data_IF_620626141557
#
_entry.id   IF_620626141557
#
_cell.length_a   1.000
_cell.length_b   1.000
_cell.length_c   1.000
_cell.angle_alpha   90.00
_cell.angle_beta   90.00
_cell.angle_gamma   90.00
#
_symmetry.space_group_name_H-M   'P 1'
#
loop_
_entity.id
_entity.type
_entity.pdbx_description
1 polymer ?
#
# COMPACT_ATOMS: atom_id res chain seq x y z
N UNK A 1 1.98 2.67 -6.06
CA UNK A 1 2.04 1.50 -4.89
C UNK A 1 3.78 0.69 -5.15
N UNK A 2 3.71 1.53 -4.12
CA UNK A 2 5.60 1.09 -3.30
C UNK A 2 5.59 -0.43 -3.02
N UNK A 3 7.13 -1.08 -3.42
CA UNK A 3 7.01 -2.64 -2.67
C UNK A 3 8.01 -2.78 -2.38
N UNK A 4 8.47 -3.21 -1.28
CA UNK A 4 9.89 -2.98 -1.21
C UNK A 4 10.10 -4.52 -0.85
N UNK A 5 11.28 -4.76 -1.47
CA UNK A 5 12.47 -6.01 -1.35
C UNK A 5 13.57 -5.78 -0.93
N UNK A 6 14.56 -6.03 0.06
CA UNK A 6 16.02 -6.55 0.40
C UNK A 6 16.31 -5.11 0.84
N UNK A 7 16.15 -3.83 1.76
CA UNK A 7 16.23 -3.20 2.14
C UNK A 7 17.13 -1.83 1.49
N UNK A 8 17.37 -2.02 -0.14
CA UNK A 8 17.55 -1.20 -0.81
C UNK A 8 16.78 -0.37 -1.53
N UNK A 9 16.67 1.04 -1.40
CA UNK A 9 16.31 1.77 -2.22
C UNK A 9 17.10 2.07 -3.63
N UNK A 10 16.14 1.25 -4.45
CA UNK A 10 16.44 1.67 -6.11
C UNK A 10 15.73 1.96 -6.50
N UNK A 11 16.08 3.70 -7.10
CA UNK A 11 15.48 4.49 -7.45
C UNK A 11 14.35 3.99 -8.82
N UNK A 12 13.36 5.05 -8.38
CA UNK A 12 11.99 5.02 -9.28
C UNK A 12 12.52 4.74 -10.75
N UNK A 13 12.22 3.64 -11.17
CA UNK A 13 11.72 3.41 -12.65
C UNK A 13 11.25 4.64 -12.99
N UNK A 14 11.28 5.61 -14.12
CA UNK A 14 10.70 6.20 -15.20
C UNK A 14 9.92 5.47 -15.89
N UNK A 15 9.02 4.84 -15.37
CA UNK A 15 8.06 4.21 -16.68
C UNK A 15 7.82 4.78 -18.04
N UNK A 16 8.04 4.96 -19.44
CA UNK A 16 8.52 5.62 -20.41
C UNK A 16 7.08 6.22 -20.81
N UNK A 17 5.95 5.49 -20.25
CA UNK A 17 4.54 5.72 -19.84
C UNK A 17 4.60 6.83 -18.79
N UNK A 18 4.80 8.39 -18.74
CA UNK A 18 4.16 9.55 -18.04
C UNK A 18 3.05 8.84 -16.88
N UNK A 19 3.05 8.24 -16.05
CA UNK A 19 2.15 8.05 -14.45
C UNK A 19 2.48 9.34 -14.12
N UNK A 20 1.65 10.37 -14.47
CA UNK A 20 1.49 11.31 -14.34
C UNK A 20 1.35 11.43 -12.51
N UNK A 21 2.32 11.82 -12.08
CA UNK A 21 2.45 12.28 -10.43
C UNK A 21 1.73 13.71 -10.24
N UNK A 22 1.80 14.40 -11.81
CA UNK A 22 0.98 15.88 -11.36
C UNK A 22 0.02 16.10 -10.86
N UNK A 23 -1.44 15.05 -10.45
CA UNK A 23 -2.82 15.38 -10.11
C UNK A 23 -2.06 15.16 -8.67
N UNK A 24 -1.44 14.26 -8.10
CA UNK A 24 -1.12 14.37 -6.75
C UNK A 24 -0.11 15.45 -5.85
N UNK A 25 0.42 16.36 -7.10
CA UNK A 25 1.22 17.29 -6.35
C UNK A 25 0.23 18.65 -6.21
N UNK A 26 -0.52 18.88 -7.19
CA UNK A 26 -1.32 20.06 -7.65
C UNK A 26 -2.39 19.51 -6.66
N UNK A 27 -2.98 18.66 -5.66
CA UNK A 27 -3.70 18.45 -4.63
C UNK A 27 -3.17 18.72 -3.32
N UNK A 28 -1.56 18.47 -3.51
CA UNK A 28 -0.93 19.06 -1.85
C UNK A 28 -0.22 20.52 -1.99
N UNK A 29 -0.65 21.14 -3.18
CA UNK A 29 -0.39 22.84 -3.14
C UNK A 29 -1.66 23.21 -2.79
N UNK A 30 -2.64 22.63 -3.38
CA UNK A 30 -4.01 23.79 -3.33
C UNK A 30 -4.55 23.03 -1.80
N UNK A 31 -4.18 22.57 -0.80
CA UNK A 31 -4.69 22.30 0.67
C UNK A 31 -5.42 21.33 0.63
N UNK A 32 -6.02 20.22 -0.20
CA UNK A 32 -6.91 19.43 -0.77
C UNK A 32 -6.26 17.88 0.82
N UNK A 33 -6.86 17.69 2.08
CA UNK A 33 -6.89 16.89 2.81
C UNK A 33 -6.49 15.45 2.47
N UNK A 34 -5.10 15.02 2.81
CA UNK A 34 -5.08 13.89 2.32
C UNK A 34 -4.63 12.78 3.35
N UNK A 35 -5.56 11.71 2.87
CA UNK A 35 -5.24 10.70 4.40
C UNK A 35 -4.38 9.26 3.26
N UNK A 36 -2.96 8.97 3.76
CA UNK A 36 -1.96 8.17 3.59
C UNK A 36 -2.57 6.58 4.77
N UNK A 37 -2.14 5.62 3.56
CA UNK A 37 -2.23 4.47 3.82
C UNK A 37 -0.65 4.23 3.56
N UNK A 38 0.29 3.23 4.79
CA UNK A 38 1.48 2.56 4.99
C UNK A 38 1.38 1.54 5.00
N UNK A 39 2.10 0.57 4.66
CA UNK A 39 2.73 -0.95 4.99
C UNK A 39 3.81 -0.60 5.06
N UNK A 40 3.86 -0.81 6.18
CA UNK A 40 5.48 -1.31 6.98
C UNK A 40 5.71 -2.81 7.26
N UNK A 41 7.19 -3.30 6.97
CA UNK A 41 7.21 -4.87 6.62
C UNK A 41 8.14 -4.51 8.30
N UNK A 42 7.86 -4.99 9.57
CA UNK A 42 8.10 -4.95 10.53
C UNK A 42 6.97 -5.77 11.79
N UNK A 43 7.47 -6.46 13.07
CA UNK A 43 6.63 -7.21 13.55
C UNK A 43 5.90 -6.17 14.40
N UNK A 44 4.43 -6.58 15.02
CA UNK A 44 3.58 -6.14 15.37
C UNK A 44 4.04 -4.56 17.08
N UNK A 45 4.83 -5.72 17.23
CA UNK A 45 5.59 -5.39 18.78
C UNK A 45 7.11 -4.11 18.57
N UNK A 46 6.86 -4.53 17.39
CA UNK A 46 7.97 -2.87 17.06
C UNK A 46 7.27 -1.56 16.64
N UNK A 47 6.24 -1.88 15.93
CA UNK A 47 5.36 -0.52 15.45
C UNK A 47 4.72 -0.23 16.93
N UNK A 48 4.08 -1.26 17.56
CA UNK A 48 3.39 -1.21 18.78
C UNK A 48 4.46 -0.41 20.10
N UNK A 49 5.88 -0.43 19.74
CA UNK A 49 6.30 0.59 21.00
C UNK A 49 6.75 1.55 20.16
N UNK A 50 7.05 1.67 18.72
CA UNK A 50 7.38 3.24 18.45
C UNK A 50 5.53 4.09 18.39
N UNK A 51 5.00 3.47 18.32
CA UNK A 51 3.21 4.08 18.17
C UNK A 51 3.49 4.78 19.47
N UNK A 52 3.76 3.74 20.64
CA UNK A 52 3.42 4.17 22.36
C UNK A 52 4.38 5.61 22.63
N UNK A 53 6.19 5.19 21.87
CA UNK A 53 6.92 6.45 22.56
C UNK A 53 6.73 7.50 21.76
N UNK A 54 5.78 7.94 20.54
CA UNK A 54 6.05 9.02 19.79
C UNK A 54 4.50 9.84 19.80
N UNK A 55 4.31 10.90 20.43
CA UNK A 55 3.09 11.33 20.44
C UNK A 55 2.47 11.97 18.95
N UNK A 56 3.39 12.11 18.29
CA UNK A 56 2.91 12.64 16.87
C UNK A 56 2.46 11.63 16.09
N UNK A 57 2.97 10.57 16.18
CA UNK A 57 2.31 9.11 15.80
C UNK A 57 1.31 8.69 15.95
N UNK A 58 0.61 8.90 17.62
CA UNK A 58 -0.71 8.65 18.01
C UNK A 58 -1.84 9.55 17.39
N UNK A 59 -1.30 10.94 17.34
CA UNK A 59 -2.36 12.43 16.78
C UNK A 59 -2.74 11.66 15.30
N UNK A 60 -1.83 10.67 14.80
CA UNK A 60 -1.88 10.89 13.04
C UNK A 60 -2.64 9.81 12.92
N UNK A 61 -1.79 8.74 13.31
CA UNK A 61 -2.96 7.46 13.34
C UNK A 61 -3.76 7.52 13.96
N UNK A 62 -3.96 7.67 15.37
CA UNK A 62 -5.20 7.60 15.96
C UNK A 62 -6.75 8.53 15.92
N UNK A 63 -5.98 9.73 14.53
CA UNK A 63 -6.62 10.53 14.01
C UNK A 63 -7.24 10.34 12.94
N UNK A 64 -7.03 9.18 12.11
CA UNK A 64 -7.10 8.71 11.10
C UNK A 64 -6.87 9.39 9.97
N UNK A 65 -5.17 9.91 10.09
CA UNK A 65 -4.57 10.90 9.02
C UNK A 65 -4.02 9.85 8.56
N UNK A 66 -3.47 8.76 9.25
CA UNK A 66 -2.35 7.70 8.75
C UNK A 66 -2.74 6.05 8.92
N UNK A 67 -2.98 5.73 7.65
CA UNK A 67 -3.36 4.28 8.45
C UNK A 67 -2.32 3.61 8.29
N UNK A 68 -1.61 2.20 9.06
CA UNK A 68 -0.88 1.67 9.44
C UNK A 68 -1.22 -0.17 9.07
N UNK A 69 -0.59 -0.89 8.43
CA UNK A 69 -0.51 -2.15 8.38
C UNK A 69 1.12 -2.18 8.72
N UNK A 70 0.94 -3.22 9.31
CA UNK A 70 2.14 -4.23 9.60
C UNK A 70 2.32 -5.53 8.28
N UNK A 71 3.28 -5.66 7.60
CA UNK A 71 3.84 -6.92 7.26
C UNK A 71 4.81 -7.71 8.16
N UNK A 72 4.29 -8.72 8.58
CA UNK A 72 5.13 -9.61 9.44
C UNK A 72 6.39 -9.80 8.84
N UNK A 73 8.23 -9.72 9.13
CA UNK A 73 9.02 -10.01 8.20
C UNK A 73 9.05 -11.61 8.06
N UNK A 74 8.84 -12.55 8.87
CA UNK A 74 8.98 -13.93 9.16
C UNK A 74 7.82 -14.77 8.35
N UNK A 75 6.63 -14.44 8.75
CA UNK A 75 5.91 -15.07 8.03
C UNK A 75 4.96 -14.37 6.93
N UNK A 76 5.05 -13.00 6.57
CA UNK A 76 4.22 -12.27 5.65
C UNK A 76 3.01 -11.86 5.92
N UNK A 77 2.75 -12.19 6.79
CA UNK A 77 1.24 -12.10 7.16
C UNK A 77 1.27 -10.32 7.40
N UNK A 78 -0.12 -10.14 7.23
CA UNK A 78 -0.49 -8.99 7.42
C UNK A 78 -1.09 -8.48 8.77
N UNK A 79 -1.10 -7.22 9.60
CA UNK A 79 -2.38 -6.83 10.31
C UNK A 79 -2.62 -5.40 9.88
N UNK A 80 -3.72 -5.02 10.55
CA UNK A 80 -3.97 -3.50 10.02
C UNK A 80 -4.11 -3.31 11.40
N UNK A 81 -3.53 -1.97 11.92
CA UNK A 81 -3.71 -1.26 12.98
C UNK A 81 -5.22 -0.73 12.93
N UNK A 82 -5.76 -0.73 14.43
CA UNK A 82 -7.18 -0.19 14.59
C UNK A 82 -6.56 0.62 16.18
N UNK A 83 -7.07 1.93 16.55
CA UNK A 83 -7.23 2.55 17.51
C UNK A 83 -7.25 2.20 18.67
N UNK A 84 -8.21 1.66 18.53
CA UNK A 84 -9.13 1.18 19.71
C UNK A 84 -8.83 -0.68 20.61
N UNK A 85 -7.70 -1.26 19.02
CA UNK A 85 -7.74 -3.16 19.18
C UNK A 85 -6.34 -3.25 19.58
N UNK A 86 -4.95 -2.11 18.83
CA UNK A 86 -3.82 -2.51 18.12
C UNK A 86 -4.27 -3.24 17.39
N UNK A 87 -3.20 -3.72 17.10
CA UNK A 87 -2.79 -4.58 15.73
C UNK A 87 -3.81 -6.14 15.59
N UNK A 88 -4.51 -5.98 14.73
CA UNK A 88 -5.28 -7.09 14.59
C UNK A 88 -5.00 -7.79 13.31
N UNK A 89 -4.99 -9.41 13.09
CA UNK A 89 -4.81 -9.70 11.66
C UNK A 89 -5.92 -9.60 10.20
N UNK A 90 -5.07 -9.08 9.44
CA UNK A 90 -6.30 -8.54 8.06
C UNK A 90 -6.72 -9.97 7.54
N UNK A 91 -7.87 -9.56 7.99
CA UNK A 91 -8.82 -11.17 7.46
C UNK A 91 -9.71 -11.27 6.31
N UNK A 92 -9.05 -10.42 5.24
CA UNK A 92 -9.48 -9.71 3.78
C UNK A 92 -9.49 -11.35 2.71
N UNK A 93 -10.07 -11.34 2.22
CA UNK A 93 -10.50 -12.13 0.67
C UNK A 93 -9.79 -12.11 0.01
N UNK A 94 -8.69 -13.27 -0.07
CA UNK A 94 -7.41 -13.59 -0.92
C UNK A 94 -8.19 -14.00 -2.16
N UNK A 95 -8.89 -13.36 -3.24
CA UNK A 95 -9.33 -13.92 -4.66
C UNK A 95 -8.27 -13.73 -5.41
N UNK A 96 -7.91 -14.76 -5.81
CA UNK A 96 -6.72 -15.05 -6.93
C UNK A 96 -6.51 -13.96 -8.31
N UNK A 97 -5.68 -12.88 -8.83
CA UNK A 97 -5.82 -12.08 -9.24
C UNK A 97 -5.76 -13.18 -10.90
N UNK A 98 -6.77 -12.55 -11.47
CA UNK A 98 -6.84 -12.59 -13.02
C UNK A 98 -5.23 -12.30 -13.52
N UNK A 99 -4.68 -13.46 -14.83
CA UNK A 99 -3.39 -13.18 -14.91
C UNK A 99 -3.86 -13.43 -16.21
N UNK A 100 -2.96 -12.04 -16.55
CA UNK A 100 -3.31 -11.92 -18.50
C UNK A 100 -1.65 -11.40 -18.64
N UNK A 101 -1.57 -11.82 -20.18
CA UNK A 101 -0.04 -11.49 -20.74
C UNK A 101 0.14 -10.45 -21.39
N UNK A 102 -0.63 -9.17 -21.46
CA UNK A 102 -0.76 -7.90 -21.61
C UNK A 102 -1.75 -7.29 -20.77
N UNK A 103 -1.29 -5.59 -20.38
CA UNK A 103 -2.46 -4.74 -19.96
C UNK A 103 -3.78 -4.55 -20.93
N UNK A 104 -3.78 -4.48 -22.24
CA UNK A 104 -4.74 -4.34 -23.23
C UNK A 104 -5.32 -5.02 -22.96
N UNK A 105 -5.37 -6.63 -22.79
CA UNK A 105 -6.39 -7.93 -22.55
C UNK A 105 -7.11 -7.68 -21.46
N UNK A 106 -6.89 -7.06 -20.79
CA UNK A 106 -7.39 -6.47 -19.53
C UNK A 106 -8.37 -5.53 -19.93
N UNK A 107 -7.86 -4.45 -20.19
CA UNK A 107 -8.67 -2.77 -19.81
C UNK A 107 -9.44 -2.96 -21.44
N UNK A 108 -9.62 -3.70 -22.30
CA UNK A 108 -9.64 -3.65 -23.24
C UNK A 108 -11.40 -3.68 -23.92
N UNK A 109 -12.24 -3.15 -24.08
CA UNK A 109 -13.83 -3.25 -23.74
C UNK A 109 -14.45 -3.13 -22.80
N UNK A 110 -13.98 -2.72 -21.77
CA UNK A 110 -14.28 -2.26 -20.69
C UNK A 110 -14.07 -0.93 -19.85
N UNK A 111 -15.72 -0.46 -19.75
CA UNK A 111 -15.77 1.00 -19.55
C UNK A 111 -15.71 1.73 -17.95
N UNK A 112 -16.07 0.20 -17.14
CA UNK A 112 -16.08 0.33 -15.84
C UNK A 112 -15.24 -0.05 -15.03
N UNK A 113 -14.85 0.74 -13.94
CA UNK A 113 -13.74 0.16 -12.39
C UNK A 113 -13.90 -1.49 -13.02
N UNK A 114 -12.51 -1.53 -13.45
CA UNK A 114 -11.75 -2.93 -12.99
C UNK A 114 -11.15 -3.78 -11.89
N UNK A 115 -11.42 -4.78 -11.63
CA UNK A 115 -10.66 -5.19 -10.09
C UNK A 115 -8.69 -5.08 -10.88
N UNK A 116 -7.84 -5.43 -9.48
CA UNK A 116 -6.54 -5.62 -10.29
C UNK A 116 -6.53 -6.77 -11.40
N UNK A 117 -5.44 -7.20 -12.15
CA UNK A 117 -5.14 -8.11 -12.59
C UNK A 117 -3.90 -8.08 -12.53
N UNK A 118 -3.02 -9.75 -12.78
CA UNK A 118 -1.74 -9.71 -13.01
C UNK A 118 -1.18 -9.61 -14.44
N UNK A 119 -0.31 -8.92 -14.43
CA UNK A 119 0.45 -8.92 -15.89
C UNK A 119 1.78 -9.55 -16.02
N UNK A 120 2.13 -10.73 -16.44
CA UNK A 120 3.46 -11.73 -16.81
C UNK A 120 3.56 -12.19 -17.45
N UNK A 121 4.58 -12.64 -17.83
CA UNK A 121 4.78 -14.46 -18.53
C UNK A 121 4.45 -15.14 -18.16
N UNK A 122 3.49 -15.91 -19.03
CA UNK A 122 3.29 -17.69 -18.32
C UNK A 122 5.06 -18.23 -17.85
N UNK A 123 5.61 -18.72 -16.73
CA UNK A 123 6.76 -19.23 -16.32
C UNK A 123 7.82 -19.85 -17.57
N UNK A 124 8.76 -18.95 -17.10
CA UNK A 124 10.28 -20.19 -17.39
C UNK A 124 11.15 -20.33 -16.13
#
# INVERSE_FOLDING_TARGET
MIVEQDGQLRAVGVSPTSHNLYPLQDRLIQGEPLRLQIVVEASTEVLAAIYQRQPSLRELIGGDWVHVIAKDPDSGEFSIFDPARGFVPWAGPSRPLPERARSGDWYRGHTDPLSPALIGERGI
#
